data_IF_777739700837
#
_entry.id   IF_777739700837
#
_cell.length_a   1.000
_cell.length_b   1.000
_cell.length_c   1.000
_cell.angle_alpha   90.00
_cell.angle_beta   90.00
_cell.angle_gamma   90.00
#
_symmetry.space_group_name_H-M   'P 1'
#
loop_
_entity.id
_entity.type
_entity.pdbx_description
1 polymer ?
#
# COMPACT_ATOMS: atom_id res chain seq x y z
N UNK A 1 30.07 72.75 -1.49
CA UNK A 1 30.98 72.28 -1.00
C UNK A 1 30.42 70.61 -0.50
N UNK A 2 30.85 69.27 -1.13
CA UNK A 2 32.46 69.02 -1.72
C UNK A 2 32.60 67.65 -1.46
N UNK A 3 32.73 66.96 -2.75
CA UNK A 3 33.68 66.48 -3.86
C UNK A 3 33.76 65.38 -4.63
N UNK A 4 33.59 65.42 -5.57
CA UNK A 4 33.21 64.08 -6.59
C UNK A 4 34.21 63.23 -6.52
N UNK A 5 34.88 62.44 -6.40
CA UNK A 5 35.15 61.57 -8.14
C UNK A 5 34.62 60.17 -8.19
N UNK A 6 33.78 60.21 -9.68
CA UNK A 6 33.72 58.50 -10.19
C UNK A 6 34.97 58.87 -11.07
N UNK A 7 35.56 57.77 -11.60
CA UNK A 7 35.46 57.32 -12.99
C UNK A 7 35.19 56.65 -13.43
N UNK A 8 34.24 56.12 -14.68
CA UNK A 8 34.14 56.10 -16.06
C UNK A 8 36.23 55.53 -16.29
N UNK A 9 36.15 54.92 -17.02
CA UNK A 9 35.50 54.25 -18.57
C UNK A 9 36.78 53.61 -19.28
N UNK A 10 36.54 52.52 -19.91
CA UNK A 10 37.23 52.60 -21.63
C UNK A 10 38.61 51.94 -21.83
N UNK A 11 39.67 50.89 -21.87
CA UNK A 11 39.74 51.00 -23.23
C UNK A 11 40.29 49.75 -23.52
N UNK A 12 40.68 48.70 -24.42
CA UNK A 12 41.01 48.41 -25.83
C UNK A 12 40.48 47.46 -26.56
N UNK A 13 39.77 46.85 -27.29
CA UNK A 13 39.91 46.87 -28.63
C UNK A 13 41.10 45.40 -28.66
N UNK A 14 40.52 44.10 -29.42
CA UNK A 14 39.83 43.53 -31.00
C UNK A 14 40.19 42.27 -31.24
N UNK A 15 40.11 41.54 -32.02
CA UNK A 15 38.96 41.78 -33.33
C UNK A 15 37.75 40.42 -33.39
N UNK A 16 36.72 40.56 -33.68
CA UNK A 16 36.12 39.52 -34.45
C UNK A 16 36.51 38.55 -35.11
N UNK A 17 35.53 37.43 -34.58
CA UNK A 17 34.85 36.33 -36.24
C UNK A 17 33.61 36.14 -35.76
N UNK A 18 32.43 36.19 -36.66
CA UNK A 18 31.14 35.40 -36.34
C UNK A 18 30.72 33.96 -36.33
N UNK A 19 30.00 33.24 -36.10
CA UNK A 19 29.43 31.79 -35.43
C UNK A 19 28.99 31.25 -37.05
N UNK A 20 28.84 29.76 -37.00
CA UNK A 20 28.08 28.87 -37.93
C UNK A 20 29.55 28.08 -38.83
N UNK A 21 29.54 26.91 -38.61
CA UNK A 21 29.43 26.04 -39.76
C UNK A 21 30.07 24.74 -38.95
N UNK A 22 30.22 24.43 -37.74
CA UNK A 22 30.14 23.15 -37.18
C UNK A 22 28.82 22.15 -36.48
N UNK A 23 27.79 22.71 -36.26
CA UNK A 23 26.26 22.08 -36.04
C UNK A 23 25.40 21.47 -36.57
N UNK A 24 26.01 22.11 -38.22
CA UNK A 24 25.27 21.32 -39.46
C UNK A 24 25.49 19.98 -39.88
N UNK A 25 26.67 19.78 -39.91
CA UNK A 25 26.86 18.59 -40.31
C UNK A 25 26.58 17.74 -39.11
N UNK A 26 26.65 17.80 -38.48
CA UNK A 26 25.67 16.45 -37.31
C UNK A 26 24.12 15.91 -37.31
N UNK A 27 23.44 17.20 -37.67
CA UNK A 27 22.17 16.90 -37.86
C UNK A 27 21.60 16.48 -39.29
N UNK A 28 22.20 16.53 -40.41
CA UNK A 28 22.12 16.25 -41.48
C UNK A 28 22.24 14.57 -41.67
N UNK A 29 23.27 13.99 -41.28
CA UNK A 29 23.51 12.62 -41.12
C UNK A 29 22.74 11.94 -40.06
N UNK A 30 21.60 12.58 -39.62
CA UNK A 30 20.92 11.94 -38.74
C UNK A 30 19.22 11.68 -39.39
N UNK A 31 19.06 12.79 -39.91
CA UNK A 31 17.50 13.11 -41.01
C UNK A 31 17.55 11.93 -42.19
N UNK A 32 18.50 11.76 -43.03
CA UNK A 32 18.62 10.83 -44.26
C UNK A 32 18.62 9.66 -43.99
N UNK A 33 18.86 8.92 -42.49
CA UNK A 33 18.53 7.49 -42.46
C UNK A 33 17.28 7.16 -41.68
N UNK A 34 16.54 8.19 -41.59
CA UNK A 34 15.26 8.00 -40.88
C UNK A 34 13.70 8.04 -41.45
N UNK A 35 14.13 8.44 -43.19
CA UNK A 35 13.01 8.96 -43.79
C UNK A 35 12.44 7.39 -44.32
N UNK A 36 12.58 6.08 -44.77
CA UNK A 36 12.21 4.70 -44.64
C UNK A 36 11.45 4.06 -43.78
N UNK A 37 12.01 4.00 -42.80
CA UNK A 37 11.01 3.59 -41.76
C UNK A 37 9.79 4.24 -41.00
N UNK A 38 9.63 5.48 -41.01
CA UNK A 38 8.72 6.37 -40.93
C UNK A 38 7.28 6.76 -41.75
N UNK A 39 7.81 6.31 -43.55
CA UNK A 39 6.78 5.92 -44.52
C UNK A 39 6.31 4.27 -44.35
N UNK A 40 7.24 3.70 -44.06
CA UNK A 40 6.10 2.36 -43.79
C UNK A 40 5.80 2.38 -42.53
N UNK A 41 6.30 2.89 -41.30
CA UNK A 41 5.09 3.01 -40.19
C UNK A 41 3.94 3.88 -40.31
N UNK A 42 3.81 4.85 -41.50
CA UNK A 42 2.78 5.45 -41.63
C UNK A 42 1.80 4.97 -42.33
N UNK A 43 2.30 4.20 -43.64
CA UNK A 43 1.34 2.92 -44.09
C UNK A 43 0.89 1.96 -43.82
N UNK A 44 2.21 1.36 -42.37
CA UNK A 44 1.05 0.04 -41.82
C UNK A 44 -0.01 0.89 -40.64
N UNK A 45 0.39 2.31 -40.13
CA UNK A 45 -0.46 2.71 -39.26
C UNK A 45 -2.01 3.54 -40.08
N UNK A 46 -1.95 3.18 -41.51
CA UNK A 46 -3.17 3.42 -42.34
C UNK A 46 -3.80 2.24 -42.28
N UNK A 47 -3.12 1.25 -42.62
CA UNK A 47 -4.01 -0.62 -42.67
C UNK A 47 -4.87 -0.40 -41.07
N UNK A 48 -3.44 -0.30 -40.28
CA UNK A 48 -4.39 -0.93 -39.24
C UNK A 48 -5.39 -0.04 -38.73
N UNK A 49 -5.80 1.37 -39.08
CA UNK A 49 -6.68 2.43 -38.96
C UNK A 49 -8.04 2.07 -39.60
N UNK A 50 -7.61 1.36 -41.01
CA UNK A 50 -8.98 0.83 -42.05
C UNK A 50 -9.62 -0.46 -41.12
N UNK A 51 -8.27 -1.63 -41.09
CA UNK A 51 -8.92 -3.00 -40.30
C UNK A 51 -9.79 -2.81 -38.66
N UNK A 52 -9.36 -1.54 -38.27
CA UNK A 52 -10.07 -0.96 -36.85
C UNK A 52 -11.32 -0.66 -37.01
N UNK A 53 -11.38 0.37 -38.36
CA UNK A 53 -12.83 1.12 -38.33
C UNK A 53 -13.71 0.02 -39.18
N UNK A 54 -13.44 -1.08 -40.05
CA UNK A 54 -14.17 -1.78 -40.19
C UNK A 54 -14.60 -3.00 -39.09
N UNK A 55 -13.75 -3.15 -38.72
CA UNK A 55 -14.12 -4.41 -37.83
C UNK A 55 -14.98 -3.42 -36.57
N UNK A 56 -14.59 -2.45 -36.16
CA UNK A 56 -15.72 -1.81 -35.09
C UNK A 56 -16.92 -1.63 -35.72
N UNK A 57 -17.56 -1.01 -37.35
CA UNK A 57 -18.28 -1.19 -37.77
C UNK A 57 -19.51 -2.29 -37.56
N UNK A 58 -18.79 -3.85 -38.09
CA UNK A 58 -18.83 -4.64 -38.13
C UNK A 58 -19.44 -5.23 -36.82
N UNK A 59 -18.91 -4.71 -35.31
CA UNK A 59 -19.26 -5.70 -34.81
C UNK A 59 -20.11 -4.81 -33.83
N UNK A 60 -20.71 -3.12 -33.98
CA UNK A 60 -21.53 -2.37 -33.98
C UNK A 60 -23.18 -3.20 -34.44
N UNK A 61 -22.83 -3.42 -35.74
CA UNK A 61 -24.04 -4.02 -36.42
C UNK A 61 -24.20 -5.59 -35.95
N UNK A 62 -23.46 -6.25 -35.49
CA UNK A 62 -23.79 -7.00 -35.13
C UNK A 62 -24.33 -7.61 -33.70
N UNK A 63 -24.01 -6.59 -33.06
CA UNK A 63 -24.33 -6.00 -31.83
C UNK A 63 -25.78 -5.43 -31.76
N UNK A 64 -26.12 -4.64 -32.43
CA UNK A 64 -27.15 -4.32 -33.06
C UNK A 64 -28.10 -5.29 -32.97
N UNK A 65 -28.06 -6.02 -34.45
CA UNK A 65 -28.76 -7.35 -34.51
C UNK A 65 -29.36 -8.05 -33.16
N UNK A 66 -27.96 -8.90 -32.70
CA UNK A 66 -28.40 -9.26 -31.52
C UNK A 66 -29.35 -8.79 -30.09
N UNK A 67 -29.08 -7.51 -30.17
CA UNK A 67 -29.77 -7.24 -29.52
C UNK A 67 -31.03 -6.67 -29.73
N UNK A 68 -31.21 -6.30 -30.93
CA UNK A 68 -32.96 -6.79 -31.37
C UNK A 68 -33.59 -8.01 -31.19
N UNK A 69 -33.01 -9.18 -31.78
CA UNK A 69 -33.87 -10.52 -31.65
C UNK A 69 -33.43 -11.09 -29.81
N UNK A 70 -32.55 -10.07 -29.12
CA UNK A 70 -32.55 -10.71 -27.62
C UNK A 70 -33.92 -9.75 -27.30
N UNK A 71 -34.30 -8.64 -27.22
CA UNK A 71 -35.11 -7.44 -27.26
C UNK A 71 -36.74 -7.93 -27.71
N UNK A 72 -36.88 -8.93 -29.27
CA UNK A 72 -37.93 -9.47 -29.09
C UNK A 72 -38.08 -11.09 -28.74
N UNK A 73 -37.51 -11.75 -28.11
CA UNK A 73 -37.52 -13.13 -27.37
C UNK A 73 -37.88 -12.24 -25.69
N UNK A 74 -37.05 -10.92 -25.56
CA UNK A 74 -37.02 -11.19 -24.27
C UNK A 74 -39.21 -10.51 -24.32
N UNK A 75 -39.73 -10.00 -25.01
CA UNK A 75 -40.93 -9.14 -24.61
C UNK A 75 -41.76 -10.54 -24.57
N UNK A 76 -41.40 -11.63 -25.63
CA UNK A 76 -42.35 -12.81 -25.86
C UNK A 76 -42.81 -13.13 -24.75
N UNK A 77 -41.37 -13.73 -23.73
CA UNK A 77 -41.29 -14.65 -22.45
C UNK A 77 -41.71 -13.33 -21.40
N UNK A 78 -41.91 -12.42 -21.10
CA UNK A 78 -42.40 -11.04 -20.49
C UNK A 78 -44.21 -11.37 -20.13
N UNK A 79 -44.61 -11.29 -21.25
CA UNK A 79 -45.80 -11.48 -21.24
C UNK A 79 -46.53 -12.39 -21.19
N UNK A 80 -45.47 -13.77 -21.61
CA UNK A 80 -46.18 -15.24 -21.05
C UNK A 80 -45.95 -15.12 -19.75
N UNK A 81 -44.93 -14.22 -18.69
CA UNK A 81 -45.29 -14.43 -17.51
C UNK A 81 -45.94 -13.68 -17.26
N UNK A 82 -46.31 -12.53 -17.38
CA UNK A 82 -47.52 -11.70 -17.22
C UNK A 82 -49.01 -12.38 -17.16
N UNK A 83 -49.32 -13.02 -18.42
CA UNK A 83 -50.41 -13.90 -18.46
C UNK A 83 -50.37 -15.18 -16.93
N UNK A 84 -49.32 -15.80 -16.43
CA UNK A 84 -49.38 -16.80 -15.94
C UNK A 84 -49.44 -16.29 -14.29
N UNK A 85 -48.74 -14.84 -14.23
CA UNK A 85 -48.94 -14.24 -13.38
C UNK A 85 -51.15 -13.92 -12.60
N UNK A 86 -51.53 -13.78 -14.14
CA UNK A 86 -53.24 -13.47 -13.45
C UNK A 86 -53.43 -14.48 -13.56
N UNK A 87 -53.18 -15.78 -14.12
CA UNK A 87 -53.79 -17.04 -13.56
C UNK A 87 -53.65 -17.21 -12.18
N UNK A 88 -52.19 -16.95 -11.63
CA UNK A 88 -52.04 -17.24 -10.11
C UNK A 88 -52.78 -16.51 -9.45
N UNK A 89 -53.47 -15.43 -9.50
CA UNK A 89 -53.69 -14.50 -8.86
C UNK A 89 -55.22 -14.85 -8.87
N UNK A 90 -55.82 -15.36 -10.16
CA UNK A 90 -57.62 -15.75 -9.39
C UNK A 90 -57.20 -16.85 -9.05
N UNK A 91 -56.16 -17.98 -8.81
CA UNK A 91 -56.03 -19.14 -8.34
C UNK A 91 -55.88 -19.05 -6.23
N UNK A 92 -55.19 -17.62 -6.53
CA UNK A 92 -55.07 -17.27 -4.86
C UNK A 92 -56.63 -16.70 -4.16
N UNK A 93 -57.28 -16.04 -5.01
CA UNK A 93 -58.52 -15.56 -4.76
C UNK A 93 -59.49 -16.62 -3.96
N UNK A 94 -59.71 -17.58 -4.87
CA UNK A 94 -61.05 -18.81 -4.23
C UNK A 94 -59.95 -19.23 -2.84
N UNK A 95 -58.59 -19.60 -2.42
CA UNK A 95 -57.74 -19.89 -1.23
C UNK A 95 -57.95 -18.59 0.30
N UNK A 96 -58.19 -17.63 -0.58
CA UNK A 96 -58.61 -16.67 0.15
C UNK A 96 -59.71 -16.73 0.87
N UNK A 97 -60.84 -16.73 -0.09
CA UNK A 97 -61.90 -16.81 0.28
C UNK A 97 -62.71 -18.16 1.49
N UNK A 98 -61.79 -18.85 0.93
CA UNK A 98 -62.05 -20.33 2.00
C UNK A 98 -61.40 -19.78 3.29
N UNK A 99 -60.07 -19.66 3.19
CA UNK A 99 -59.50 -19.23 4.58
C UNK A 99 -60.72 -18.32 5.52
N UNK A 100 -61.04 -16.75 5.02
CA UNK A 100 -61.57 -16.34 5.72
C UNK A 100 -63.12 -16.96 6.12
N UNK A 101 -63.90 -18.03 4.66
CA UNK A 101 -64.94 -18.57 5.48
C UNK A 101 -64.92 -19.58 6.75
N UNK A 102 -63.83 -19.81 6.70
CA UNK A 102 -62.89 -20.93 7.70
C UNK A 102 -62.87 -19.79 9.23
N UNK A 103 -62.46 -18.54 8.80
CA UNK A 103 -62.60 -17.68 10.24
C UNK A 103 -63.54 -17.08 10.83
N UNK A 104 -65.01 -16.66 9.88
CA UNK A 104 -65.56 -16.37 9.84
C UNK A 104 -67.07 -17.47 11.02
N UNK A 105 -66.74 -18.60 10.32
CA UNK A 105 -67.15 -20.13 11.12
C UNK A 105 -66.56 -19.60 12.34
N UNK A 106 -65.53 -19.70 12.38
CA UNK A 106 -64.67 -19.95 14.04
C UNK A 106 -65.13 -18.70 14.91
N UNK A 107 -65.31 -17.35 14.25
CA UNK A 107 -66.09 -16.36 14.88
C UNK A 107 -66.93 -16.67 15.27
N UNK A 108 -68.05 -17.23 14.56
CA UNK A 108 -69.21 -17.54 15.13
C UNK A 108 -69.43 -18.64 16.06
N UNK A 109 -68.83 -19.69 16.28
CA UNK A 109 -68.32 -20.63 16.76
C UNK A 109 -67.77 -20.31 18.21
N UNK A 110 -66.82 -19.21 18.20
CA UNK A 110 -66.53 -18.39 19.35
C UNK A 110 -67.31 -17.58 20.00
N UNK A 111 -68.49 -17.16 19.38
CA UNK A 111 -69.48 -16.13 19.86
C UNK A 111 -70.49 -16.80 20.60
N UNK A 112 -70.40 -18.38 20.44
CA UNK A 112 -71.32 -19.31 20.99
C UNK A 112 -71.16 -19.62 22.38
N UNK A 113 -69.65 -19.93 22.62
CA UNK A 113 -69.20 -20.29 23.57
C UNK A 113 -67.76 -19.20 24.47
N UNK A 114 -68.52 -18.19 24.56
CA UNK A 114 -67.29 -17.23 24.75
C UNK A 114 -66.33 -17.26 26.15
N UNK A 115 -66.75 -18.38 27.01
CA UNK A 115 -65.92 -19.06 28.37
C UNK A 115 -64.86 -19.73 28.12
N UNK A 116 -64.90 -20.89 27.05
CA UNK A 116 -64.10 -21.58 26.55
C UNK A 116 -63.02 -21.21 25.48
N UNK A 117 -64.17 -20.30 24.92
CA UNK A 117 -62.87 -19.19 23.61
C UNK A 117 -61.91 -18.17 24.19
N UNK A 118 -62.62 -17.82 25.47
CA UNK A 118 -61.44 -16.36 25.92
C UNK A 118 -60.44 -17.54 26.95
N UNK A 119 -60.70 -18.74 27.61
CA UNK A 119 -59.67 -19.38 28.32
C UNK A 119 -58.76 -20.16 26.83
N UNK A 120 -58.80 -20.58 25.91
CA UNK A 120 -58.34 -20.71 25.26
C UNK A 120 -57.73 -19.61 24.34
N UNK A 121 -58.31 -18.69 23.99
CA UNK A 121 -57.48 -17.69 23.43
C UNK A 121 -56.71 -16.71 24.14
N UNK A 122 -56.78 -16.83 25.65
CA UNK A 122 -55.66 -16.44 26.67
C UNK A 122 -54.59 -17.35 26.71
N UNK A 123 -54.37 -18.42 26.45
CA UNK A 123 -53.43 -19.37 27.12
C UNK A 123 -52.48 -19.65 25.40
N UNK A 124 -53.39 -19.94 24.40
CA UNK A 124 -52.55 -19.52 23.32
C UNK A 124 -52.03 -17.90 23.22
N UNK A 125 -52.67 -17.10 23.33
CA UNK A 125 -52.12 -15.21 23.58
C UNK A 125 -50.54 -15.65 24.23
N UNK A 126 -50.77 -16.22 25.79
CA UNK A 126 -49.85 -16.30 26.50
C UNK A 126 -48.35 -17.09 25.66
N UNK A 127 -48.62 -18.14 25.28
CA UNK A 127 -47.67 -19.27 24.49
C UNK A 127 -46.91 -17.88 23.09
N UNK A 128 -48.15 -17.68 22.30
CA UNK A 128 -47.77 -16.78 21.43
C UNK A 128 -46.90 -15.41 21.32
N UNK A 129 -47.36 -14.69 22.36
CA UNK A 129 -46.66 -13.88 22.67
C UNK A 129 -45.17 -13.79 23.06
N UNK A 130 -44.78 -13.16 22.54
CA UNK A 130 -42.80 -12.83 22.79
C UNK A 130 -42.42 -12.75 24.20
N UNK A 131 -42.83 -12.26 24.39
CA UNK A 131 -42.75 -11.87 26.06
C UNK A 131 -43.13 -12.14 27.28
N UNK A 132 -44.22 -12.96 27.36
CA UNK A 132 -44.18 -13.65 28.53
C UNK A 132 -44.01 -15.13 28.36
N UNK A 133 -43.49 -16.03 27.01
CA UNK A 133 -43.24 -17.13 26.44
C UNK A 133 -41.44 -16.36 27.26
N UNK A 134 -40.90 -15.60 27.01
CA UNK A 134 -39.50 -15.61 27.26
C UNK A 134 -39.13 -15.37 28.69
N UNK A 135 -40.11 -14.56 29.68
CA UNK A 135 -40.01 -14.59 30.87
C UNK A 135 -40.26 -15.74 31.91
N UNK A 136 -41.33 -16.60 31.40
CA UNK A 136 -41.24 -18.17 31.66
C UNK A 136 -40.13 -18.97 31.63
N UNK A 137 -39.35 -19.12 30.07
CA UNK A 137 -38.51 -19.63 30.39
C UNK A 137 -37.19 -19.38 31.07
N UNK A 138 -37.00 -17.71 31.19
CA UNK A 138 -35.83 -17.82 32.18
C UNK A 138 -36.02 -17.76 33.73
N UNK A 139 -37.11 -17.92 34.12
CA UNK A 139 -37.56 -17.65 35.70
C UNK A 139 -37.74 -19.58 35.53
N UNK A 140 -38.16 -20.46 34.77
CA UNK A 140 -38.15 -21.48 34.80
C UNK A 140 -36.51 -22.53 35.17
N UNK A 141 -35.84 -21.58 33.82
CA UNK A 141 -34.76 -22.14 33.84
C UNK A 141 -33.46 -22.07 34.87
N UNK A 142 -33.82 -21.00 35.54
CA UNK A 142 -33.41 -20.42 36.68
C UNK A 142 -33.39 -20.81 37.87
N UNK A 143 -34.54 -21.40 38.13
CA UNK A 143 -35.17 -22.47 39.17
C UNK A 143 -34.38 -23.69 39.41
N UNK A 144 -33.71 -23.82 38.10
CA UNK A 144 -33.42 -25.63 37.85
C UNK A 144 -31.54 -25.42 37.98
N UNK A 145 -31.01 -24.17 38.08
CA UNK A 145 -29.73 -23.99 38.67
C UNK A 145 -29.11 -24.23 40.37
N UNK A 146 -29.20 -25.17 40.39
CA UNK A 146 -28.18 -25.33 41.70
C UNK A 146 -27.63 -24.29 41.95
N UNK A 147 -27.35 -23.86 43.38
CA UNK A 147 -26.07 -22.88 43.80
C UNK A 147 -25.06 -23.21 43.44
N UNK A 148 -24.89 -24.88 44.50
CA UNK A 148 -23.61 -25.21 44.27
C UNK A 148 -23.13 -25.77 43.01
N UNK A 149 -24.10 -25.88 41.56
CA UNK A 149 -23.71 -25.85 40.54
C UNK A 149 -22.97 -24.34 40.22
N UNK A 150 -23.48 -23.24 40.26
CA UNK A 150 -22.86 -21.94 40.25
C UNK A 150 -21.00 -21.95 41.07
N UNK A 151 -21.77 -22.24 42.27
CA UNK A 151 -20.09 -22.04 42.73
C UNK A 151 -19.23 -22.90 42.48
N UNK A 152 -19.21 -24.67 42.20
CA UNK A 152 -18.45 -25.41 41.54
C UNK A 152 -17.89 -24.79 39.90
N UNK A 153 -18.73 -24.13 39.14
CA UNK A 153 -18.34 -23.30 38.40
C UNK A 153 -17.40 -22.42 38.36
N UNK A 154 -17.59 -21.40 39.32
CA UNK A 154 -17.39 -20.39 40.04
C UNK A 154 -15.71 -20.68 39.86
N UNK A 155 -15.15 -21.61 40.92
CA UNK A 155 -14.01 -22.38 41.28
C UNK A 155 -13.33 -22.68 40.56
N UNK A 156 -14.16 -23.76 39.15
CA UNK A 156 -13.25 -24.14 38.10
C UNK A 156 -12.48 -22.88 37.35
N UNK A 157 -13.54 -21.82 37.34
CA UNK A 157 -13.18 -20.95 36.26
C UNK A 157 -11.63 -19.90 37.29
N UNK A 158 -12.00 -19.73 38.72
CA UNK A 158 -11.36 -19.03 39.16
C UNK A 158 -9.45 -20.12 39.24
N UNK A 159 -9.91 -21.30 39.51
CA UNK A 159 -8.27 -22.33 39.42
C UNK A 159 -7.98 -22.01 37.59
N UNK A 160 -8.64 -22.15 37.04
CA UNK A 160 -8.50 -21.83 35.04
C UNK A 160 -7.51 -20.61 35.49
N UNK A 161 -8.06 -19.31 35.73
CA UNK A 161 -7.57 -17.75 35.92
C UNK A 161 -6.52 -18.03 36.71
N UNK A 162 -5.92 -18.50 37.80
CA UNK A 162 -4.64 -18.61 38.78
C UNK A 162 -4.03 -19.34 37.85
N UNK A 163 -4.20 -20.29 37.29
CA UNK A 163 -3.32 -21.47 36.48
C UNK A 163 -2.77 -20.75 34.73
N UNK A 164 -4.17 -19.25 34.50
CA UNK A 164 -3.51 -18.53 33.49
C UNK A 164 -2.15 -17.35 33.81
N UNK A 165 -2.28 -16.99 35.39
CA UNK A 165 -2.12 -16.36 35.41
C UNK A 165 -0.09 -16.63 35.91
N UNK A 166 0.10 -17.50 36.01
CA UNK A 166 1.28 -18.61 36.53
C UNK A 166 1.96 -18.24 35.62
N UNK A 167 0.59 -18.96 34.50
CA UNK A 167 1.93 -19.15 33.10
C UNK A 167 2.21 -17.82 32.54
N UNK A 168 1.20 -16.51 32.58
CA UNK A 168 1.64 -15.48 32.16
C UNK A 168 3.11 -15.05 32.90
N UNK A 169 3.16 -15.11 34.37
CA UNK A 169 4.17 -14.45 34.86
C UNK A 169 5.50 -15.51 34.38
N UNK A 170 5.26 -16.42 34.35
CA UNK A 170 6.49 -17.76 33.87
C UNK A 170 6.84 -17.41 32.58
N UNK A 171 6.03 -17.17 31.10
CA UNK A 171 6.25 -16.37 30.63
C UNK A 171 7.06 -14.62 30.22
N UNK A 172 6.54 -14.25 31.50
CA UNK A 172 6.41 -12.62 31.42
C UNK A 172 7.98 -12.46 32.20
N UNK A 173 8.70 -13.13 33.20
CA UNK A 173 10.13 -13.34 33.40
C UNK A 173 11.00 -13.43 32.02
N UNK A 174 10.32 -14.48 31.64
CA UNK A 174 11.68 -15.34 30.24
C UNK A 174 11.52 -13.68 29.39
N UNK A 175 10.39 -13.08 29.18
CA UNK A 175 10.74 -12.34 28.49
C UNK A 175 11.27 -11.08 28.82
N UNK A 176 11.40 -10.16 29.65
CA UNK A 176 11.79 -9.46 30.62
C UNK A 176 13.46 -9.67 30.46
N UNK A 177 13.83 -10.58 31.00
CA UNK A 177 15.07 -11.26 30.65
C UNK A 177 15.68 -11.10 29.75
N UNK A 178 15.36 -11.61 28.20
CA UNK A 178 15.52 -11.69 27.27
C UNK A 178 15.57 -10.24 26.82
N UNK A 179 14.52 -9.43 27.08
CA UNK A 179 14.43 -7.83 27.04
C UNK A 179 15.60 -7.07 27.48
N UNK A 180 15.81 -7.35 28.63
CA UNK A 180 16.94 -6.68 29.36
C UNK A 180 18.41 -7.27 28.64
N UNK A 181 18.89 -8.37 28.37
CA UNK A 181 19.71 -9.17 28.04
C UNK A 181 20.01 -8.04 26.65
N UNK A 182 18.79 -7.96 25.37
CA UNK A 182 18.57 -7.75 23.98
C UNK A 182 19.42 -5.72 24.47
N UNK A 183 18.99 -5.22 25.51
CA UNK A 183 19.34 -3.84 25.66
C UNK A 183 20.73 -3.63 25.84
N UNK A 184 21.23 -4.64 26.91
CA UNK A 184 22.77 -4.69 27.14
C UNK A 184 23.32 -4.91 25.89
N UNK A 185 23.12 -5.61 25.32
CA UNK A 185 23.92 -5.96 23.52
C UNK A 185 23.54 -5.19 22.76
N UNK A 186 22.34 -4.02 22.56
CA UNK A 186 22.46 -2.94 21.87
C UNK A 186 23.21 -1.88 22.55
N UNK A 187 23.41 -1.56 23.85
CA UNK A 187 24.48 -0.39 24.53
C UNK A 187 25.57 -1.11 24.49
N UNK A 188 25.90 -2.13 24.20
CA UNK A 188 27.45 -2.96 24.01
C UNK A 188 27.88 -2.30 22.72
N UNK A 189 26.86 -3.05 21.76
CA UNK A 189 26.97 -2.66 20.24
C UNK A 189 27.11 -0.99 19.83
N UNK A 190 26.31 -0.13 20.45
CA UNK A 190 26.37 0.59 20.19
C UNK A 190 27.86 1.64 20.74
N UNK A 191 27.98 1.90 21.49
CA UNK A 191 29.43 2.06 22.11
C UNK A 191 30.72 1.79 21.49
N UNK A 192 30.63 0.27 21.01
CA UNK A 192 31.65 -0.33 20.22
C UNK A 192 31.57 0.49 18.77
N UNK A 193 30.71 0.67 18.41
CA UNK A 193 30.29 1.26 17.06
C UNK A 193 30.67 2.81 16.92
N UNK A 194 30.05 3.07 17.99
CA UNK A 194 31.37 4.86 18.32
C UNK A 194 32.42 4.47 18.54
N UNK A 195 33.14 3.71 19.23
CA UNK A 195 34.75 3.88 19.36
C UNK A 195 35.20 3.12 18.23
N UNK A 196 34.80 2.29 17.35
CA UNK A 196 35.23 2.09 16.05
C UNK A 196 35.08 3.18 15.03
N UNK A 197 33.66 4.23 15.15
CA UNK A 197 33.60 5.37 14.25
C UNK A 197 34.68 6.32 14.49
N UNK A 198 34.96 6.42 15.94
CA UNK A 198 35.91 7.05 16.16
C UNK A 198 37.53 6.99 15.35
N UNK A 199 38.04 5.69 15.85
CA UNK A 199 39.19 5.09 15.19
C UNK A 199 39.21 5.62 13.27
N UNK A 200 38.23 5.16 12.79
CA UNK A 200 37.48 5.54 11.28
C UNK A 200 38.34 7.38 11.01
N UNK A 201 37.60 7.72 11.99
CA UNK A 201 37.62 9.15 11.52
C UNK A 201 39.18 9.33 12.06
N UNK A 202 39.41 9.17 13.00
CA UNK A 202 40.98 9.48 12.80
C UNK A 202 41.78 9.09 11.55
N UNK A 203 42.12 7.82 11.25
CA UNK A 203 41.98 7.31 9.85
C UNK A 203 41.76 8.00 8.61
N UNK A 204 40.45 8.57 9.04
CA UNK A 204 40.23 9.73 7.96
C UNK A 204 41.28 10.85 7.63
N UNK A 205 41.49 11.25 8.84
CA UNK A 205 42.28 12.16 9.06
C UNK A 205 43.47 12.23 8.61
N UNK A 206 44.32 11.09 9.02
CA UNK A 206 45.53 10.64 8.29
C UNK A 206 45.79 10.53 6.89
N UNK A 207 44.71 9.66 6.29
CA UNK A 207 44.38 9.58 4.71
C UNK A 207 44.34 10.89 4.29
N UNK A 208 44.06 11.76 4.48
CA UNK A 208 43.76 13.23 3.95
C UNK A 208 45.05 13.91 4.16
N UNK A 209 45.75 13.73 5.47
CA UNK A 209 46.78 14.56 5.12
C UNK A 209 48.24 13.90 4.19
N UNK A 210 47.90 12.55 3.94
CA UNK A 210 48.91 12.06 2.93
C UNK A 210 47.82 12.36 1.57
N UNK A 211 46.98 11.91 1.22
CA UNK A 211 46.50 12.94 0.04
C UNK A 211 46.92 13.87 -0.14
N UNK A 212 47.05 15.32 1.05
CA UNK A 212 47.44 16.59 0.83
C UNK A 212 48.76 17.00 0.46
N UNK A 213 50.01 16.18 1.38
CA UNK A 213 51.24 15.62 1.10
C UNK A 213 51.56 15.32 -0.30
N UNK A 214 50.53 14.19 -0.98
CA UNK A 214 51.19 13.56 -1.91
C UNK A 214 50.51 14.77 -3.14
N UNK A 215 49.82 15.51 -3.38
CA UNK A 215 48.97 16.62 -4.06
C UNK A 215 49.92 17.85 -4.22
N UNK A 216 50.78 18.23 -2.66
CA UNK A 216 51.58 18.94 -2.63
C UNK A 216 52.95 19.08 -3.63
N UNK A 217 53.23 17.93 -3.41
CA UNK A 217 55.12 17.24 -4.18
C UNK A 217 54.55 17.16 -5.35
N UNK A 218 53.01 16.11 -5.97
CA UNK A 218 52.76 16.49 -7.20
C UNK A 218 52.72 17.92 -8.03
N UNK A 219 52.62 18.72 -7.18
CA UNK A 219 52.38 19.67 -7.72
C UNK A 219 54.08 20.66 -7.80
N UNK A 220 54.91 20.23 -6.99
CA UNK A 220 56.24 20.61 -7.04
C UNK A 220 56.81 20.25 -8.23
N UNK A 221 56.80 18.57 -8.04
CA UNK A 221 57.43 18.09 -9.26
C UNK A 221 56.85 18.33 -10.55
N UNK A 222 55.46 18.95 -10.37
CA UNK A 222 55.17 19.61 -11.70
C UNK A 222 56.10 20.87 -12.04
N UNK A 223 57.17 21.75 -11.60
CA UNK A 223 57.31 22.75 -11.97
C UNK A 223 59.22 22.06 -12.49
N UNK A 224 59.74 21.24 -12.15
CA UNK A 224 60.90 20.44 -12.61
C UNK A 224 60.94 19.81 -14.03
N UNK A 225 61.80 20.18 -15.27
CA UNK A 225 61.60 19.64 -16.51
C UNK A 225 62.15 18.41 -17.16
N UNK A 226 62.34 17.91 -15.81
CA UNK A 226 63.87 16.32 -16.07
C UNK A 226 62.93 15.45 -16.11
N UNK A 227 63.07 14.28 -17.06
CA UNK A 227 62.10 12.60 -17.10
C UNK A 227 61.95 12.18 -16.14
N UNK A 228 62.90 12.40 -15.14
CA UNK A 228 62.65 11.38 -14.03
C UNK A 228 61.62 12.10 -13.06
N UNK A 229 61.50 13.69 -12.91
CA UNK A 229 60.55 13.83 -12.52
C UNK A 229 58.79 13.63 -13.21
N UNK A 230 59.06 13.03 -14.22
CA UNK A 230 57.54 12.54 -14.81
C UNK A 230 57.03 10.91 -14.01
N UNK A 231 58.12 10.31 -14.15
CA UNK A 231 58.07 8.84 -13.27
C UNK A 231 57.62 8.85 -11.88
N UNK A 232 58.50 9.90 -11.03
CA UNK A 232 57.41 10.53 -9.75
C UNK A 232 55.75 11.33 -9.86
N UNK A 233 56.18 11.86 -10.78
CA UNK A 233 54.61 12.46 -11.36
C UNK A 233 53.30 11.37 -10.68
N UNK A 234 53.85 10.63 -11.65
CA UNK A 234 52.57 9.56 -11.93
C UNK A 234 52.31 8.46 -11.06
N UNK A 235 53.52 8.57 -9.72
CA UNK A 235 53.44 7.27 -9.00
C UNK A 235 52.62 8.12 -7.30
N UNK A 236 53.25 9.74 -7.32
CA UNK A 236 52.23 10.22 -6.56
C UNK A 236 51.41 10.71 -6.70
N UNK A 237 50.58 11.07 -8.01
CA UNK A 237 49.62 10.95 -8.71
C UNK A 237 48.60 9.50 -8.04
N UNK A 238 49.03 8.59 -8.59
CA UNK A 238 48.51 7.22 -7.82
C UNK A 238 48.01 7.48 -6.53
N UNK A 239 49.10 7.67 -5.44
CA UNK A 239 49.18 7.26 -4.21
C UNK A 239 47.90 8.46 -3.60
N UNK A 240 48.20 9.60 -4.73
CA UNK A 240 47.31 10.75 -4.25
C UNK A 240 45.73 9.84 -4.17
N UNK A 241 45.65 9.62 -5.17
CA UNK A 241 44.04 8.94 -5.91
C UNK A 241 43.33 7.70 -4.95
N UNK A 242 44.89 6.40 -5.01
CA UNK A 242 44.29 6.03 -3.45
C UNK A 242 44.01 6.29 -2.49
N UNK A 243 44.57 7.07 -1.78
CA UNK A 243 44.30 7.61 -0.23
C UNK A 243 42.91 8.48 -0.70
N UNK A 244 42.30 8.81 -1.33
CA UNK A 244 41.31 9.55 -2.30
C UNK A 244 39.97 8.74 -2.03
N UNK A 245 40.32 7.55 -2.67
CA UNK A 245 39.44 6.37 -2.75
C UNK A 245 39.10 5.77 -1.33
N UNK A 246 40.13 5.52 -0.69
CA UNK A 246 40.18 5.00 0.57
C UNK A 246 39.41 5.75 1.93
N UNK A 247 40.23 6.96 1.63
CA UNK A 247 39.09 8.07 2.19
C UNK A 247 37.62 8.33 2.22
N UNK A 248 37.34 8.40 1.15
CA UNK A 248 36.18 8.64 0.47
C UNK A 248 35.12 7.21 0.77
N UNK A 249 35.51 5.85 0.90
CA UNK A 249 35.15 4.56 1.18
C UNK A 249 35.21 4.64 2.93
N UNK A 250 35.99 5.24 3.68
CA UNK A 250 35.96 4.88 5.22
C UNK A 250 34.75 6.24 5.64
N UNK A 251 34.20 7.09 5.26
CA UNK A 251 33.67 8.05 5.22
C UNK A 251 32.25 8.16 4.71
N UNK A 252 32.14 7.03 3.97
CA UNK A 252 30.74 6.16 3.71
C UNK A 252 30.48 5.80 4.89
N UNK A 253 31.11 4.84 5.56
CA UNK A 253 31.53 3.90 6.73
C UNK A 253 30.99 4.83 7.99
N UNK A 254 31.69 6.27 7.75
CA UNK A 254 30.95 6.98 9.35
C UNK A 254 29.77 7.38 9.18
N UNK A 255 29.41 7.83 7.52
CA UNK A 255 27.99 8.44 7.75
C UNK A 255 27.23 7.39 7.84
N UNK A 256 27.38 5.95 7.50
CA UNK A 256 26.49 4.97 7.90
C UNK A 256 25.99 4.41 9.65
N UNK A 257 27.43 4.86 9.87
CA UNK A 257 27.44 4.68 11.91
C UNK A 257 26.47 6.67 12.29
N UNK A 258 26.22 7.38 11.44
CA UNK A 258 25.92 8.73 12.27
C UNK A 258 23.93 8.65 11.54
N UNK A 259 24.23 7.72 10.33
CA UNK A 259 22.81 7.34 10.30
C UNK A 259 21.61 7.01 11.38
N UNK A 260 22.56 6.00 12.07
CA UNK A 260 21.70 5.48 13.62
C UNK A 260 21.70 5.78 14.23
N UNK A 261 21.92 7.10 14.52
CA UNK A 261 21.48 8.18 15.40
C UNK A 261 23.33 7.97 16.33
N UNK A 262 24.27 7.36 16.21
CA UNK A 262 25.68 7.56 16.66
C UNK A 262 26.46 8.59 16.15
N UNK A 263 26.61 9.51 17.52
CA UNK A 263 27.60 10.42 17.22
C UNK A 263 28.84 10.25 17.66
N UNK A 264 29.85 10.17 16.42
CA UNK A 264 31.00 9.58 16.11
C UNK A 264 31.85 10.77 16.03
#
# INVERSE_FOLDING_TARGET
>A
MATVPLPENSSEEKPAISPNDSISHSLHTLEQSATPWIDYAVEQARVYQKTIEETFDSAIEASRSRLSEIRSTSAAHFSQTINSLEDIKSDYGTYEDMFFGKIKEGVLIAASHPMITGGVAAGLGLLVLKRPRRMLYHKTLRLFVSEESLLSRADAKVKELRHSIDLLKAEGEKLEKRASHAEEELIRGRTKLRHTGKQIESVIRSAYKIERQAAGLKDILGELPRREASMFRSQVSKLATEAKQERNALTKEVTKISNYGISV
#
